data_IF_072535989656
#
_entry.id   IF_072535989656
#
_cell.length_a   1.000
_cell.length_b   1.000
_cell.length_c   1.000
_cell.angle_alpha   90.00
_cell.angle_beta   90.00
_cell.angle_gamma   90.00
#
_symmetry.space_group_name_H-M   'P 1'
#
loop_
_entity.id
_entity.type
_entity.pdbx_description
1 polymer ?
#
# COMPACT_ATOMS: atom_id res chain seq x y z
N UNK A 1 -13.85 -3.35 -14.51
CA UNK A 1 -12.91 -3.70 -13.75
C UNK A 1 -12.53 -3.60 -12.34
N UNK A 2 -12.71 -4.75 -11.53
CA UNK A 2 -12.99 -4.11 -10.07
C UNK A 2 -11.47 -4.05 -9.14
N UNK A 3 -11.27 -3.05 -8.55
CA UNK A 3 -9.76 -2.33 -8.16
C UNK A 3 -9.65 -4.41 -6.55
N UNK A 4 -8.65 -4.42 -6.79
CA UNK A 4 -8.29 -5.47 -5.41
C UNK A 4 -7.92 -4.57 -4.32
N UNK A 5 -8.52 -4.42 -3.19
CA UNK A 5 -8.22 -3.65 -2.25
C UNK A 5 -7.65 -4.88 -1.39
N UNK A 6 -6.45 -4.82 -0.93
CA UNK A 6 -6.20 -5.84 0.44
C UNK A 6 -5.54 -5.40 1.51
N UNK A 7 -5.21 -5.44 2.51
CA UNK A 7 -4.08 -5.46 3.58
C UNK A 7 -3.08 -6.05 3.49
N UNK A 8 -1.26 -6.03 3.99
CA UNK A 8 -0.66 -6.66 4.19
C UNK A 8 -0.93 -7.68 5.47
N UNK A 9 -1.82 -7.62 6.15
CA UNK A 9 -1.73 -8.96 6.93
C UNK A 9 -2.56 -9.90 6.68
N UNK A 10 -3.59 -9.78 5.46
CA UNK A 10 -4.23 -10.54 4.52
C UNK A 10 -3.37 -11.55 3.64
N UNK A 11 -2.53 -10.03 3.01
CA UNK A 11 -1.31 -10.56 2.01
C UNK A 11 -0.59 -11.63 2.97
N UNK A 12 -0.36 -11.76 4.15
CA UNK A 12 0.63 -12.46 5.21
C UNK A 12 0.14 -13.73 5.47
N UNK A 13 -1.62 -13.57 5.20
CA UNK A 13 -2.05 -15.03 5.37
C UNK A 13 -1.85 -15.83 4.44
N UNK A 14 -2.21 -15.34 2.88
CA UNK A 14 -1.68 -15.60 1.99
C UNK A 14 -0.89 -15.98 1.24
N UNK A 15 -0.10 -15.54 1.53
CA UNK A 15 1.54 -16.19 1.37
C UNK A 15 2.46 -16.61 2.38
N UNK A 16 1.58 -17.28 3.51
CA UNK A 16 2.45 -17.64 5.13
C UNK A 16 3.09 -17.46 5.25
N UNK A 17 3.03 -15.98 5.85
CA UNK A 17 3.85 -15.60 6.26
C UNK A 17 5.38 -15.03 5.35
N UNK A 18 5.11 -15.08 4.03
CA UNK A 18 6.63 -14.72 3.43
C UNK A 18 6.41 -13.25 3.08
N UNK A 19 7.31 -12.53 4.18
CA UNK A 19 7.48 -11.01 3.69
C UNK A 19 8.26 -10.80 2.10
N UNK A 20 9.07 -12.08 2.03
CA UNK A 20 10.12 -11.42 0.91
C UNK A 20 8.82 -11.43 -0.77
N UNK A 21 8.44 -12.32 -0.31
CA UNK A 21 7.78 -12.70 -1.65
C UNK A 21 6.49 -11.16 -1.68
N UNK A 22 5.46 -10.98 -0.34
CA UNK A 22 4.73 -10.07 -0.50
C UNK A 22 5.53 -8.42 -0.81
N UNK A 23 6.74 -8.33 -0.58
CA UNK A 23 8.05 -7.62 -1.28
C UNK A 23 7.88 -7.33 -2.59
N UNK A 24 8.06 -8.37 -3.00
CA UNK A 24 7.85 -8.36 -4.74
C UNK A 24 6.62 -7.87 -5.46
N UNK A 25 6.09 -8.42 -4.95
CA UNK A 25 4.12 -8.82 -5.02
C UNK A 25 4.11 -6.56 -5.33
N UNK A 26 4.40 -6.17 -3.80
CA UNK A 26 3.87 -4.91 -4.08
C UNK A 26 4.81 -3.92 -3.81
N UNK A 27 6.11 -4.39 -4.10
CA UNK A 27 7.30 -3.28 -4.68
C UNK A 27 7.51 -2.56 -3.19
N UNK A 28 7.40 -3.28 -1.86
CA UNK A 28 7.87 -2.91 -0.59
C UNK A 28 8.78 -3.53 0.18
N UNK A 29 10.10 -2.85 0.81
CA UNK A 29 11.02 -3.61 1.30
C UNK A 29 9.96 -4.19 2.84
N UNK A 30 11.00 -5.55 2.78
CA UNK A 30 10.30 -6.43 4.44
C UNK A 30 9.86 -5.76 5.47
N UNK A 31 11.13 -4.48 5.67
CA UNK A 31 10.85 -3.83 6.83
C UNK A 31 9.65 -2.71 6.71
N UNK A 32 8.88 -2.38 5.44
CA UNK A 32 7.97 -1.62 5.68
C UNK A 32 6.77 -2.80 5.67
N UNK A 33 7.07 -3.83 5.12
CA UNK A 33 5.67 -4.93 5.85
C UNK A 33 6.10 -5.40 6.70
N UNK A 34 7.16 -5.44 7.86
CA UNK A 34 6.88 -6.07 8.90
C UNK A 34 6.48 -4.44 10.22
N UNK A 35 6.47 -3.28 9.72
CA UNK A 35 5.85 -2.56 10.43
C UNK A 35 4.22 -2.24 10.37
N UNK A 36 3.70 -2.73 9.30
CA UNK A 36 2.04 -2.65 9.14
C UNK A 36 1.39 -3.95 8.94
N UNK A 37 2.48 -5.15 9.47
CA UNK A 37 1.82 -6.50 9.70
C UNK A 37 0.78 -6.88 10.74
N UNK A 38 0.81 -5.40 11.26
CA UNK A 38 -0.52 -5.95 12.64
C UNK A 38 -1.72 -4.75 12.19
N UNK A 39 -1.62 -4.46 10.98
CA UNK A 39 -2.91 -3.32 10.80
C UNK A 39 -3.59 -3.23 9.63
N UNK A 40 -4.50 -4.47 10.95
CA UNK A 40 -5.60 -5.19 10.13
C UNK A 40 -6.90 -4.63 10.02
N UNK A 41 -7.15 -3.30 10.21
CA UNK A 41 -8.14 -2.19 10.53
C UNK A 41 -7.89 -1.36 8.97
N UNK A 42 -6.38 -1.26 8.27
CA UNK A 42 -6.23 -0.62 7.40
C UNK A 42 -6.27 1.14 7.91
N UNK A 43 -5.97 1.16 9.02
CA UNK A 43 -5.98 2.60 9.82
C UNK A 43 -4.68 3.35 9.12
N UNK A 44 -3.49 2.71 9.04
CA UNK A 44 -2.13 3.05 7.90
C UNK A 44 -1.67 2.73 7.20
N UNK A 45 -2.49 2.19 6.52
CA UNK A 45 -1.99 1.11 5.02
C UNK A 45 -3.03 0.30 4.33
N UNK A 46 -2.93 0.03 2.82
CA UNK A 46 -3.23 -0.58 1.98
C UNK A 46 -3.12 -0.82 0.77
N UNK A 47 -3.08 -1.85 0.08
CA UNK A 47 -2.64 -2.42 -0.94
C UNK A 47 -4.08 -2.29 -1.98
N UNK A 48 -3.37 -1.70 -2.94
CA UNK A 48 -4.47 -1.25 -4.01
C UNK A 48 -3.88 -1.52 -5.38
N UNK A 49 -4.72 -2.79 -5.91
CA UNK A 49 -3.81 -3.82 -7.51
C UNK A 49 -2.39 -3.55 -7.46
N UNK A 50 -1.96 -4.21 -6.05
CA UNK A 50 -0.45 -4.62 -5.97
C UNK A 50 0.52 -3.57 -5.93
N UNK A 51 -0.24 -2.22 -5.47
CA UNK A 51 0.66 -0.64 -5.21
C UNK A 51 0.56 -1.04 -3.45
N UNK A 52 1.55 -0.72 -2.61
CA UNK A 52 1.33 0.14 -1.83
C UNK A 52 0.68 1.29 -1.14
N UNK A 53 -0.07 1.58 -0.87
CA UNK A 53 -0.55 3.18 -0.36
C UNK A 53 -0.53 3.12 1.52
N UNK A 54 0.20 4.34 1.79
CA UNK A 54 0.13 4.50 3.00
C UNK A 54 -0.11 5.64 3.48
N UNK A 55 -1.12 6.39 4.88
CA UNK A 55 -1.34 7.18 5.36
C UNK A 55 -0.30 7.93 5.50
N UNK A 56 -0.19 9.66 5.10
CA UNK A 56 0.86 10.29 5.33
C UNK A 56 0.24 11.10 6.64
N UNK A 57 1.42 10.51 7.30
CA UNK A 57 1.36 11.52 8.84
C UNK A 57 1.59 13.07 8.34
N UNK A 58 2.46 13.86 7.87
CA UNK A 58 3.23 14.94 7.49
C UNK A 58 3.05 15.72 6.73
N UNK A 59 1.97 15.83 5.93
CA UNK A 59 1.58 17.24 5.16
C UNK A 59 0.78 16.90 4.01
N UNK A 60 0.21 17.85 3.25
CA UNK A 60 -0.62 18.17 1.94
C UNK A 60 0.33 17.63 0.63
N UNK A 61 1.22 16.76 0.22
CA UNK A 61 1.62 16.94 -1.15
C UNK A 61 0.95 16.29 -2.04
N UNK A 62 -0.44 16.86 -1.84
CA UNK A 62 -1.17 16.54 -3.26
C UNK A 62 -1.95 17.98 -3.79
N UNK A 63 -0.68 18.44 -4.22
CA UNK A 63 -0.98 19.59 -5.76
C UNK A 63 -0.78 18.46 -6.55
N UNK A 64 -2.06 18.34 -6.89
CA UNK A 64 -2.53 17.77 -8.31
C UNK A 64 -2.04 18.82 -9.04
N UNK A 65 -0.99 19.24 -9.84
CA UNK A 65 -0.66 19.98 -10.96
C UNK A 65 -1.75 19.00 -12.31
N UNK A 66 -3.08 19.55 -12.21
CA UNK A 66 -4.22 19.50 -12.99
C UNK A 66 -3.21 20.44 -13.97
N UNK A 67 -2.31 20.21 -14.98
CA UNK A 67 -1.64 21.26 -15.51
C UNK A 67 -3.09 21.70 -16.72
N UNK A 68 -3.53 22.92 -16.38
CA UNK A 68 -4.57 23.99 -16.88
C UNK A 68 -3.95 23.35 -18.36
N UNK A 69 -5.13 22.77 -19.40
CA UNK A 69 -5.18 22.46 -20.85
C UNK A 69 -5.11 23.81 -21.66
N UNK A 70 -3.93 24.35 -21.80
CA UNK A 70 -4.07 25.43 -22.39
C UNK A 70 -5.06 25.66 -23.63
N UNK A 71 -5.76 26.57 -23.72
CA UNK A 71 -6.81 26.70 -24.31
C UNK A 71 -5.81 27.78 -25.51
#
# INVERSE_FOLDING_TARGET
MQAEITTIPELLIKHYGNMTEIGRLIGANRGTIRKYAHDANAESHVVINGKLMIRHRGGVRWESKILPEVR
#
